data_IF_708648887364
#
_entry.id   IF_708648887364
#
_cell.length_a   1.000
_cell.length_b   1.000
_cell.length_c   1.000
_cell.angle_alpha   90.00
_cell.angle_beta   90.00
_cell.angle_gamma   90.00
#
_symmetry.space_group_name_H-M   'P 1'
#
loop_
_entity.id
_entity.type
_entity.pdbx_description
1 polymer ?
#
# COMPACT_ATOMS: atom_id res chain seq x y z
N UNK A 1 8.05 8.88 7.69
CA UNK A 1 7.49 7.86 7.08
C UNK A 1 6.76 7.07 7.16
N UNK A 2 5.89 6.22 6.59
CA UNK A 2 4.75 5.73 7.01
C UNK A 2 4.40 4.47 5.96
N UNK A 3 4.24 3.02 6.60
CA UNK A 3 4.00 1.81 5.87
C UNK A 3 2.69 2.02 4.95
N UNK A 4 2.71 1.23 4.34
CA UNK A 4 1.40 1.10 3.47
C UNK A 4 0.93 -0.29 3.91
N UNK A 5 -0.58 -0.39 4.59
CA UNK A 5 -1.32 -1.39 5.24
C UNK A 5 -1.06 -2.90 3.99
N UNK A 6 -1.26 -2.33 3.25
CA UNK A 6 -1.48 -3.46 2.29
C UNK A 6 -0.54 -3.91 1.51
N UNK A 7 0.60 -3.00 1.51
CA UNK A 7 2.06 -3.72 0.07
C UNK A 7 3.08 -3.73 1.09
N UNK A 8 3.35 -3.11 1.91
CA UNK A 8 4.32 -3.01 2.93
C UNK A 8 5.20 -2.15 2.21
N UNK A 9 5.23 -0.89 1.84
CA UNK A 9 5.87 0.01 1.13
C UNK A 9 5.89 1.25 2.23
N UNK A 10 7.51 1.22 2.83
CA UNK A 10 7.63 1.80 3.67
C UNK A 10 8.02 3.57 4.22
N UNK A 11 7.83 3.85 2.60
CA UNK A 11 8.70 5.87 2.08
C UNK A 11 7.26 6.46 1.88
N UNK A 12 5.73 5.66 2.48
CA UNK A 12 4.71 6.88 2.23
C UNK A 12 5.13 8.24 3.27
N UNK A 13 4.80 9.07 2.11
CA UNK A 13 4.75 10.69 3.27
C UNK A 13 3.95 10.84 3.99
N UNK A 14 3.01 10.48 4.17
CA UNK A 14 2.19 10.35 4.92
C UNK A 14 1.25 9.06 5.16
N UNK A 15 0.89 8.69 6.52
CA UNK A 15 -0.15 7.93 7.11
C UNK A 15 -1.32 7.49 6.12
N UNK A 16 -1.71 6.64 6.12
CA UNK A 16 -3.09 6.01 5.54
C UNK A 16 -4.46 6.45 5.82
N UNK A 17 -4.09 6.32 7.08
CA UNK A 17 -5.06 6.81 8.29
C UNK A 17 -4.46 8.11 9.42
N UNK A 18 -5.22 8.68 9.96
CA UNK A 18 -5.24 9.57 11.36
C UNK A 18 -4.97 8.75 12.38
N UNK A 19 -4.77 9.61 13.49
CA UNK A 19 -4.89 9.06 14.76
C UNK A 19 -6.25 8.75 14.98
N UNK A 20 -7.57 9.01 14.21
CA UNK A 20 -9.20 8.59 14.78
C UNK A 20 -9.56 7.68 13.88
N UNK A 21 -8.31 7.27 12.85
CA UNK A 21 -8.97 6.33 12.22
C UNK A 21 -10.17 6.80 10.74
N UNK A 22 -9.96 8.01 10.85
CA UNK A 22 -10.11 8.71 9.67
C UNK A 22 -9.19 8.42 8.17
N UNK A 23 -9.43 8.19 7.40
CA UNK A 23 -9.28 8.10 5.87
C UNK A 23 -7.85 9.45 5.54
N UNK A 24 -6.95 9.43 5.53
CA UNK A 24 -6.30 10.42 4.77
C UNK A 24 -5.78 10.67 3.81
N UNK A 25 -6.74 9.35 2.55
CA UNK A 25 -6.69 9.76 0.89
C UNK A 25 -5.23 9.50 0.52
N UNK A 26 -4.33 8.90 1.31
CA UNK A 26 -2.86 8.68 0.80
C UNK A 26 -2.98 7.62 -0.10
N UNK A 27 -2.38 7.76 -1.72
CA UNK A 27 -2.07 6.98 -2.61
C UNK A 27 -0.85 6.09 -2.53
N UNK A 28 -0.33 4.87 -2.29
CA UNK A 28 0.59 4.47 -2.14
C UNK A 28 1.21 4.19 -3.63
N UNK A 29 2.48 5.03 -3.40
CA UNK A 29 3.21 5.10 -4.88
C UNK A 29 3.84 3.35 -5.62
N UNK A 30 3.88 2.58 -4.38
CA UNK A 30 3.95 0.80 -4.49
C UNK A 30 2.83 0.62 -5.41
N UNK A 31 1.68 -0.06 -4.52
CA UNK A 31 0.61 -0.83 -5.04
C UNK A 31 -0.67 0.45 -5.49
N UNK A 32 -0.36 1.03 -5.30
CA UNK A 32 -1.79 2.03 -5.56
C UNK A 32 -2.99 1.92 -4.64
N UNK A 33 -2.97 1.58 -3.73
CA UNK A 33 -3.78 1.69 -2.52
C UNK A 33 -3.97 3.12 -2.28
N UNK A 34 -6.02 3.43 -2.78
CA UNK A 34 -5.74 4.88 -1.76
C UNK A 34 -6.73 4.69 -1.02
N UNK A 35 -6.20 5.16 0.53
CA UNK A 35 -7.49 4.99 1.78
C UNK A 35 -8.45 5.86 1.55
N UNK A 36 -9.62 5.23 1.99
CA UNK A 36 -11.16 6.01 1.94
C UNK A 36 -11.96 5.16 0.57
N UNK A 37 -11.18 5.52 -0.69
CA UNK A 37 -11.56 4.92 -1.58
C UNK A 37 -11.90 3.43 -1.78
N UNK A 38 -10.44 2.98 -1.35
CA UNK A 38 -10.40 1.49 -2.22
C UNK A 38 -11.14 0.60 -1.30
N UNK A 39 -10.73 1.27 0.23
CA UNK A 39 -11.71 0.11 1.17
C UNK A 39 -13.06 0.69 1.78
N UNK A 40 -12.84 1.71 1.77
CA UNK A 40 -14.50 2.56 2.17
C UNK A 40 -15.32 2.51 0.89
N UNK A 41 -14.97 2.89 -0.07
CA UNK A 41 -15.91 3.26 -1.51
C UNK A 41 -15.95 1.98 -2.19
N UNK A 42 -14.81 1.11 -2.85
CA UNK A 42 -15.12 -0.04 -3.43
C UNK A 42 -15.34 -1.08 -1.97
N UNK A 43 -15.16 -0.92 -1.06
CA UNK A 43 -15.23 -2.11 -0.47
C UNK A 43 -14.29 -3.29 0.05
N UNK A 44 -12.92 -3.43 -0.91
CA UNK A 44 -11.84 -3.87 -0.59
C UNK A 44 -11.30 -3.66 0.84
N UNK A 45 -10.93 -5.15 0.99
CA UNK A 45 -10.44 -5.39 2.39
C UNK A 45 -8.54 -5.05 1.88
N UNK A 46 -8.26 -5.32 2.78
CA UNK A 46 -6.48 -5.19 2.53
C UNK A 46 -6.00 -6.51 2.03
N UNK A 47 -6.43 -7.64 2.57
CA UNK A 47 -5.84 -8.93 2.02
C UNK A 47 -6.31 -8.75 0.65
N UNK A 48 -7.51 -8.56 0.17
CA UNK A 48 -7.97 -8.59 -1.46
C UNK A 48 -7.68 -7.84 -1.97
N UNK A 49 -7.14 -6.73 -1.98
CA UNK A 49 -6.30 -5.80 -2.60
C UNK A 49 -4.58 -6.18 -2.66
N UNK A 50 -4.48 -6.53 -1.94
CA UNK A 50 -2.85 -7.37 -1.82
C UNK A 50 -3.04 -8.44 -2.83
N UNK A 51 -3.63 -9.39 -2.51
CA UNK A 51 -3.84 -10.56 -3.77
C UNK A 51 -3.82 -10.01 -5.09
N UNK A 52 -5.28 -9.07 -5.04
CA UNK A 52 -5.07 -8.69 -7.00
C UNK A 52 -3.80 -7.99 -7.15
N UNK A 53 -3.25 -6.87 -6.19
CA UNK A 53 -1.75 -6.56 -6.60
C UNK A 53 -0.75 -7.51 -7.13
N UNK A 54 -0.39 -8.52 -6.20
CA UNK A 54 0.31 -9.69 -6.65
C UNK A 54 0.39 -10.66 -7.67
N UNK A 55 -1.70 -10.77 -7.70
CA UNK A 55 -1.68 -11.60 -9.40
C UNK A 55 -1.73 -11.22 -10.47
N UNK A 56 -1.25 -9.47 -10.37
CA UNK A 56 -1.25 -8.55 -11.56
C UNK A 56 0.42 -8.36 -11.67
N UNK A 57 1.23 -9.12 -10.82
CA UNK A 57 2.54 -9.27 -10.70
C UNK A 57 3.30 -8.58 -9.80
N UNK A 58 2.92 -7.54 -8.89
CA UNK A 58 3.19 -6.61 -8.32
C UNK A 58 3.89 -5.22 -8.56
N UNK A 59 2.56 -4.71 -9.97
CA UNK A 59 3.39 -4.07 -10.56
C UNK A 59 3.62 -2.39 -9.90
N UNK A 60 4.32 -1.38 -10.07
CA UNK A 60 4.97 -0.21 -9.18
C UNK A 60 3.79 0.57 -9.87
N UNK A 61 3.11 1.20 -9.16
CA UNK A 61 2.33 2.75 -10.21
C UNK A 61 3.51 3.42 -10.25
N UNK A 62 4.58 3.89 -9.28
CA UNK A 62 5.70 4.78 -9.99
C UNK A 62 6.58 4.21 -9.90
N UNK A 63 7.42 3.12 -10.97
CA UNK A 63 8.23 2.83 -11.25
C UNK A 63 9.69 3.58 -10.64
N UNK A 64 9.58 4.80 -10.62
CA UNK A 64 10.99 5.80 -10.28
C UNK A 64 11.23 5.75 -8.57
N UNK A 65 10.39 5.65 -7.91
CA UNK A 65 10.60 5.30 -6.49
C UNK A 65 10.52 3.71 -6.11
N UNK A 66 10.68 2.96 -7.46
CA UNK A 66 11.37 1.57 -6.70
C UNK A 66 12.72 1.13 -6.48
N UNK A 67 12.87 0.59 -5.32
CA UNK A 67 14.52 0.57 -4.81
C UNK A 67 15.20 -0.49 -6.16
N UNK A 68 16.37 -0.12 -6.34
CA UNK A 68 17.49 -0.76 -7.16
C UNK A 68 17.78 -2.42 -6.44
N UNK A 69 17.20 -2.67 -5.54
CA UNK A 69 17.84 -4.11 -5.06
C UNK A 69 15.92 -4.42 -4.20
N UNK A 70 14.90 -3.85 -5.07
CA UNK A 70 13.54 -4.18 -4.40
C UNK A 70 13.59 -5.44 -4.39
N UNK A 71 12.66 -6.28 -3.20
CA UNK A 71 12.38 -7.20 -3.32
C UNK A 71 10.67 -7.68 -2.45
N UNK A 72 9.99 -7.92 -3.15
CA UNK A 72 8.68 -8.35 -2.61
C UNK A 72 8.66 -8.80 -1.19
N UNK A 73 9.13 -9.99 -1.42
CA UNK A 73 9.20 -10.91 0.10
C UNK A 73 9.80 -9.87 1.25
N UNK A 74 10.46 -8.99 1.19
CA UNK A 74 11.01 -8.16 2.34
C UNK A 74 10.21 -7.34 2.41
N UNK A 75 9.63 -6.52 1.24
CA UNK A 75 8.63 -5.33 1.60
C UNK A 75 7.31 -6.14 2.23
N UNK A 76 6.69 -7.04 1.88
CA UNK A 76 5.36 -7.85 3.05
C UNK A 76 5.47 -8.09 4.21
N UNK A 77 7.00 -8.09 4.82
CA UNK A 77 7.36 -8.21 6.18
C UNK A 77 6.98 -7.23 6.41
N UNK A 78 6.86 -5.81 5.91
CA UNK A 78 6.95 -4.74 6.52
C UNK A 78 5.68 -4.55 7.17
N UNK A 79 4.69 -4.86 6.14
CA UNK A 79 2.71 -5.24 6.96
C UNK A 79 2.72 -5.43 8.09
N UNK A 80 2.38 -4.76 9.24
CA UNK A 80 2.16 -4.60 10.29
C UNK A 80 0.19 -5.53 10.32
N UNK A 81 0.62 -6.53 11.16
CA UNK A 81 -0.89 -7.21 11.86
C UNK A 81 -1.18 -6.58 13.18
#
# INVERSE_FOLDING_TARGET
>A
MFICNVCGFDKLEWPQYLEDDEPNFVICDCCGFQSGYDDLDQGLTFDEYLDKWIKRGAIWVDESKKPKKWSLEKQLKNIKK
#
